data_IF_472733269565
#
_entry.id   IF_472733269565
#
_cell.length_a   1.000
_cell.length_b   1.000
_cell.length_c   1.000
_cell.angle_alpha   90.00
_cell.angle_beta   90.00
_cell.angle_gamma   90.00
#
_symmetry.space_group_name_H-M   'P 1'
#
loop_
_entity.id
_entity.type
_entity.pdbx_description
1 polymer ?
#
# COMPACT_ATOMS: atom_id res chain seq x y z
N UNK A 1 -52.90 51.24 5.96
CA UNK A 1 -51.93 51.78 5.80
C UNK A 1 -50.77 51.07 7.12
N UNK A 2 -49.86 50.40 6.79
CA UNK A 2 -49.08 49.47 7.67
C UNK A 2 -47.86 50.18 7.32
N UNK A 3 -46.99 51.07 8.33
CA UNK A 3 -45.78 51.72 8.78
C UNK A 3 -45.00 50.52 8.23
N UNK A 4 -43.89 50.71 7.53
CA UNK A 4 -42.20 50.15 7.27
C UNK A 4 -41.85 50.61 8.68
N UNK A 5 -41.20 49.53 9.28
CA UNK A 5 -40.04 50.23 10.85
C UNK A 5 -38.35 49.53 9.37
N UNK A 6 -37.83 50.50 9.20
CA UNK A 6 -36.68 50.12 9.17
C UNK A 6 -35.72 50.11 10.00
N UNK A 7 -35.23 49.18 10.76
CA UNK A 7 -33.64 48.87 11.46
C UNK A 7 -32.56 48.82 10.75
N UNK A 8 -31.88 50.46 10.87
CA UNK A 8 -30.77 50.11 10.64
C UNK A 8 -29.62 49.92 11.45
N UNK A 9 -28.72 48.15 11.21
CA UNK A 9 -27.71 47.87 11.71
C UNK A 9 -26.69 48.66 11.74
N UNK A 10 -25.99 49.24 12.22
CA UNK A 10 -24.92 50.11 12.45
C UNK A 10 -23.55 49.11 12.39
N UNK A 11 -22.50 49.72 11.25
CA UNK A 11 -21.33 49.78 11.65
C UNK A 11 -20.74 49.49 12.83
N UNK A 12 -20.00 48.07 13.63
CA UNK A 12 -19.12 48.04 14.64
C UNK A 12 -17.66 47.43 13.89
N UNK A 13 -17.42 48.63 13.63
CA UNK A 13 -15.40 48.95 13.59
C UNK A 13 -15.11 48.43 14.90
N UNK A 14 -13.97 47.29 15.17
CA UNK A 14 -13.43 46.75 16.23
C UNK A 14 -12.21 45.91 15.80
N UNK A 15 -11.30 47.18 15.22
CA UNK A 15 -10.12 46.65 15.17
C UNK A 15 -9.34 46.05 16.02
N UNK A 16 -9.54 44.58 16.13
CA UNK A 16 -7.77 44.17 17.35
C UNK A 16 -7.00 43.53 16.68
N UNK A 17 -6.36 42.88 16.59
CA UNK A 17 -5.04 42.40 17.36
C UNK A 17 -4.78 41.42 15.85
N UNK A 18 -3.99 42.28 15.04
CA UNK A 18 -2.15 41.49 14.08
C UNK A 18 -2.09 41.10 15.44
N UNK A 19 -1.84 39.72 16.18
CA UNK A 19 -0.70 39.34 16.86
C UNK A 19 -0.43 37.64 15.85
N UNK A 20 0.34 37.84 15.21
CA UNK A 20 1.79 36.86 14.99
C UNK A 20 0.50 35.82 14.16
N UNK A 21 0.21 36.34 13.09
CA UNK A 21 0.53 35.34 12.03
C UNK A 21 1.75 34.98 11.78
N UNK A 22 2.79 34.22 12.23
CA UNK A 22 4.13 33.68 11.88
C UNK A 22 3.18 32.82 10.18
N UNK A 23 3.94 33.16 9.29
CA UNK A 23 3.10 32.87 7.56
C UNK A 23 3.40 31.57 7.46
N UNK A 24 2.56 30.65 7.96
CA UNK A 24 2.11 29.81 7.32
C UNK A 24 1.35 29.95 6.03
N UNK A 25 2.20 30.42 4.92
CA UNK A 25 1.67 30.84 3.68
C UNK A 25 0.86 29.99 3.44
N UNK A 26 -0.24 30.55 2.63
CA UNK A 26 -1.16 29.43 1.33
C UNK A 26 -0.36 28.42 1.44
N UNK A 27 -0.43 27.45 2.03
CA UNK A 27 0.29 26.54 1.48
C UNK A 27 -0.17 25.67 0.51
N UNK A 28 0.09 26.03 -0.61
CA UNK A 28 0.13 25.56 -1.84
C UNK A 28 -0.88 24.50 -2.20
N UNK A 29 -1.57 25.09 -2.35
CA UNK A 29 -1.90 23.86 -3.83
C UNK A 29 -1.01 23.43 -4.05
N UNK A 30 -0.33 22.37 -4.06
CA UNK A 30 0.27 21.21 -4.44
C UNK A 30 -0.42 20.77 -6.10
N UNK A 31 0.15 22.03 -6.74
CA UNK A 31 -0.21 22.39 -8.42
C UNK A 31 -0.59 21.62 -9.26
N UNK A 32 -1.02 20.13 -8.70
CA UNK A 32 -0.65 19.43 -10.15
C UNK A 32 -2.21 19.77 -10.84
N UNK A 33 -2.40 20.65 -12.06
CA UNK A 33 -3.37 21.27 -12.58
C UNK A 33 -3.64 19.97 -13.29
N UNK A 34 -5.51 20.81 -12.62
CA UNK A 34 -6.58 19.87 -12.52
C UNK A 34 -6.81 19.23 -14.56
N UNK A 35 -6.04 19.73 -15.79
CA UNK A 35 -6.45 19.84 -16.94
C UNK A 35 -5.59 18.27 -17.09
N UNK A 36 -5.08 17.49 -16.01
CA UNK A 36 -4.24 16.17 -16.48
C UNK A 36 -4.52 15.68 -15.04
N UNK A 37 -5.50 15.41 -14.64
CA UNK A 37 -5.83 14.64 -13.35
C UNK A 37 -5.84 13.10 -13.41
N UNK A 38 -6.50 12.60 -14.50
CA UNK A 38 -7.10 11.20 -14.60
C UNK A 38 -5.67 10.84 -15.54
N UNK A 39 -4.95 11.60 -16.22
CA UNK A 39 -3.78 10.43 -16.72
C UNK A 39 -2.87 10.61 -15.41
N UNK A 40 -2.75 11.21 -14.55
CA UNK A 40 -1.83 11.30 -13.58
C UNK A 40 -2.69 9.57 -12.58
N UNK A 41 -3.53 10.05 -12.46
CA UNK A 41 -4.24 8.49 -11.99
C UNK A 41 -3.69 7.31 -12.33
N UNK A 42 -3.94 7.29 -13.53
CA UNK A 42 -3.52 6.22 -14.84
C UNK A 42 -2.23 6.12 -14.61
N UNK A 43 -0.98 6.99 -14.89
CA UNK A 43 -0.10 6.68 -14.61
C UNK A 43 0.68 6.40 -13.47
N UNK A 44 0.27 6.48 -11.90
CA UNK A 44 0.45 6.05 -10.91
C UNK A 44 -0.09 4.81 -10.59
N UNK A 45 -1.56 4.54 -11.00
CA UNK A 45 -1.89 2.90 -11.23
C UNK A 45 -1.23 1.65 -12.15
N UNK A 46 -0.16 2.05 -12.75
CA UNK A 46 0.64 1.55 -13.92
C UNK A 46 2.39 1.64 -13.33
N UNK A 47 2.61 2.70 -12.60
CA UNK A 47 4.09 2.77 -12.14
C UNK A 47 4.43 1.69 -10.97
N UNK A 48 3.23 2.33 -9.45
CA UNK A 48 3.14 1.74 -8.80
C UNK A 48 3.33 -0.01 -8.25
N UNK A 49 2.83 -0.70 -9.08
CA UNK A 49 2.69 -2.37 -9.50
C UNK A 49 4.06 -2.69 -10.24
N UNK A 50 4.38 -2.09 -11.30
CA UNK A 50 5.66 -1.95 -11.99
C UNK A 50 6.90 -1.64 -11.25
N UNK A 51 6.59 -1.05 -10.32
CA UNK A 51 8.02 -0.74 -9.20
C UNK A 51 7.88 -1.76 -8.22
N UNK A 52 6.77 -1.77 -7.87
CA UNK A 52 6.88 -2.84 -6.63
C UNK A 52 7.34 -4.12 -7.34
N UNK A 53 7.01 -4.83 -8.59
CA UNK A 53 7.11 -6.31 -9.11
C UNK A 53 8.86 -5.91 -9.66
N UNK A 54 9.11 -5.20 -9.78
CA UNK A 54 10.72 -5.12 -10.22
C UNK A 54 11.41 -5.28 -8.81
N UNK A 55 11.10 -4.55 -7.40
CA UNK A 55 11.53 -4.87 -6.27
C UNK A 55 11.48 -6.11 -5.56
N UNK A 56 10.45 -6.62 -5.90
CA UNK A 56 10.07 -8.34 -5.68
C UNK A 56 10.59 -9.31 -6.80
N UNK A 57 10.83 -9.19 -8.26
CA UNK A 57 11.22 -9.99 -8.76
C UNK A 57 12.57 -10.03 -9.13
N UNK A 58 13.45 -8.91 -9.08
CA UNK A 58 14.63 -8.47 -9.30
C UNK A 58 15.12 -9.30 -8.65
N UNK A 59 15.50 -9.47 -6.93
CA UNK A 59 16.18 -10.10 -6.04
C UNK A 59 16.13 -11.67 -6.27
N UNK A 60 14.74 -12.42 -6.95
CA UNK A 60 14.93 -13.82 -7.20
C UNK A 60 15.34 -13.89 -8.49
N UNK A 61 15.82 -13.08 -9.47
CA UNK A 61 16.54 -13.20 -10.71
C UNK A 61 18.42 -12.76 -10.64
N UNK A 62 18.62 -11.62 -9.81
CA UNK A 62 20.20 -11.55 -9.32
C UNK A 62 20.47 -11.30 -8.13
N UNK A 63 21.09 -12.28 -7.90
CA UNK A 63 21.69 -12.05 -6.36
C UNK A 63 22.37 -11.25 -6.04
N UNK A 64 21.59 -10.45 -5.21
CA UNK A 64 22.89 -8.93 -4.94
C UNK A 64 23.43 -9.41 -3.60
N UNK A 65 24.87 -9.06 -3.57
CA UNK A 65 25.65 -9.10 -1.95
C UNK A 65 26.21 -8.11 -1.57
N UNK A 66 26.25 -7.97 -0.29
CA UNK A 66 26.82 -6.59 0.29
C UNK A 66 25.84 -5.48 0.14
N UNK A 67 26.43 -4.14 0.36
CA UNK A 67 25.58 -3.05 0.40
C UNK A 67 24.68 -2.99 -0.61
N UNK A 68 24.83 -3.17 -1.94
CA UNK A 68 23.74 -2.98 -3.14
C UNK A 68 22.85 -3.95 -2.96
N UNK A 69 22.66 -4.92 -2.39
CA UNK A 69 21.51 -5.58 -1.98
C UNK A 69 21.02 -4.68 -0.91
N UNK A 70 21.30 -4.53 0.36
CA UNK A 70 21.00 -3.45 1.22
C UNK A 70 20.22 -2.48 0.76
N UNK A 71 20.93 -1.07 0.02
CA UNK A 71 20.63 -0.25 -0.88
C UNK A 71 19.27 -0.44 -1.18
N UNK A 72 18.94 -1.83 -2.43
CA UNK A 72 17.82 -2.29 -3.74
C UNK A 72 16.76 -1.86 -2.45
N UNK A 73 17.29 -2.77 -1.24
CA UNK A 73 15.66 -3.26 -0.39
C UNK A 73 15.26 -1.52 0.21
N UNK A 74 16.04 -0.66 0.39
CA UNK A 74 15.73 0.65 1.54
C UNK A 74 14.76 1.43 -0.25
N UNK A 75 15.44 1.20 -1.16
CA UNK A 75 14.72 2.16 -2.50
C UNK A 75 12.87 2.03 -2.60
N UNK A 76 12.64 0.80 -2.01
CA UNK A 76 11.05 0.08 -2.27
C UNK A 76 10.37 1.68 -1.50
N UNK A 77 10.18 0.99 -0.37
CA UNK A 77 9.50 1.86 0.44
C UNK A 77 10.05 3.51 0.27
N UNK A 78 11.16 4.08 0.11
CA UNK A 78 11.45 5.03 -0.16
C UNK A 78 10.56 5.95 -1.54
N UNK A 79 10.61 5.15 -2.46
CA UNK A 79 9.97 5.83 -3.61
C UNK A 79 8.54 5.11 -3.52
N UNK A 80 7.94 3.84 -2.91
CA UNK A 80 6.89 2.81 -3.45
C UNK A 80 5.87 3.62 -2.15
N UNK A 81 6.36 3.82 -1.55
CA UNK A 81 4.93 4.76 -0.51
C UNK A 81 4.80 6.34 -0.89
N UNK A 82 5.48 7.09 -1.35
CA UNK A 82 5.12 8.24 -1.88
C UNK A 82 4.59 8.33 -3.32
N UNK A 83 4.48 6.86 -3.93
CA UNK A 83 4.24 6.98 -4.53
C UNK A 83 2.25 6.21 -4.84
N UNK A 84 2.15 5.14 -3.72
CA UNK A 84 1.26 5.27 -3.52
C UNK A 84 0.22 5.98 -2.47
N UNK A 85 1.25 6.93 -1.94
CA UNK A 85 0.43 8.70 -1.05
C UNK A 85 -0.57 9.31 -2.15
N UNK A 86 0.76 9.67 -3.13
CA UNK A 86 0.45 10.65 -4.74
C UNK A 86 -0.61 10.13 -5.28
N UNK A 87 -0.88 8.63 -5.18
CA UNK A 87 -1.89 8.23 -5.70
C UNK A 87 -3.27 8.79 -4.56
N UNK A 88 -3.10 8.31 -3.72
CA UNK A 88 -4.10 8.55 -2.47
C UNK A 88 -4.64 10.07 -2.40
N UNK A 89 -3.72 11.13 -2.61
CA UNK A 89 -3.72 12.42 -3.09
C UNK A 89 -4.49 13.09 -3.65
N UNK A 90 -4.47 12.17 -5.07
CA UNK A 90 -5.26 12.24 -6.19
C UNK A 90 -6.61 12.02 -6.21
N UNK A 91 -6.81 11.80 -4.34
CA UNK A 91 -8.15 11.28 -4.52
C UNK A 91 -9.34 12.85 -3.98
N UNK A 92 -10.58 12.89 -4.63
CA UNK A 92 -11.21 14.05 -4.78
C UNK A 92 -11.48 14.49 -2.73
N UNK A 93 -11.77 13.75 -2.21
CA UNK A 93 -11.54 13.54 -0.94
C UNK A 93 -10.86 14.77 -0.54
N UNK A 94 -9.21 14.64 -0.82
CA UNK A 94 -8.30 16.15 -0.73
C UNK A 94 -8.11 16.91 -0.93
N UNK A 95 -9.52 17.16 -2.20
CA UNK A 95 -9.21 18.64 -3.33
C UNK A 95 -10.69 18.75 -2.44
N UNK A 96 -11.55 18.66 -1.80
CA UNK A 96 -12.55 19.36 -2.12
C UNK A 96 -12.80 19.92 -0.21
N UNK A 97 -12.06 21.39 -0.42
CA UNK A 97 -12.35 21.94 1.26
C UNK A 97 -14.14 21.76 1.70
N UNK A 98 -14.86 21.45 1.21
CA UNK A 98 -16.43 21.42 1.68
C UNK A 98 -15.94 20.22 2.86
N UNK A 99 -15.44 19.06 2.19
CA UNK A 99 -14.97 17.84 2.99
C UNK A 99 -14.40 18.33 4.68
N UNK A 100 -13.92 19.04 5.07
CA UNK A 100 -13.30 19.52 6.65
C UNK A 100 -14.47 20.14 7.25
N UNK A 101 -15.90 20.19 7.22
CA UNK A 101 -16.74 20.23 7.97
C UNK A 101 -17.45 19.17 8.08
N UNK A 102 -17.30 18.07 7.55
CA UNK A 102 -18.39 16.41 7.82
C UNK A 102 -17.54 15.68 8.59
N UNK A 103 -17.97 15.55 9.51
CA UNK A 103 -17.69 14.11 11.03
C UNK A 103 -17.44 12.89 9.91
N UNK A 104 -16.79 12.48 9.93
CA UNK A 104 -16.81 11.05 9.26
C UNK A 104 -16.70 9.62 10.25
N UNK A 105 -15.76 9.78 11.00
CA UNK A 105 -15.25 8.29 12.00
C UNK A 105 -14.84 9.16 12.92
N UNK A 106 -14.94 8.86 14.19
CA UNK A 106 -14.29 9.29 15.47
C UNK A 106 -14.44 10.36 15.94
N UNK A 107 -15.27 11.59 15.23
CA UNK A 107 -15.08 12.68 15.33
C UNK A 107 -14.65 13.52 14.13
N UNK A 108 -13.67 12.82 13.42
CA UNK A 108 -12.31 13.24 12.41
C UNK A 108 -12.99 13.89 11.35
N UNK A 109 -12.53 14.44 10.14
CA UNK A 109 -13.02 14.78 8.93
C UNK A 109 -12.55 13.78 8.04
N UNK A 110 -13.17 13.45 7.13
CA UNK A 110 -12.86 12.12 6.48
C UNK A 110 -11.65 12.56 5.67
N UNK A 111 -11.01 13.45 5.39
CA UNK A 111 -9.50 13.85 5.19
C UNK A 111 -8.61 13.41 6.21
N UNK A 112 -9.11 14.21 7.48
CA UNK A 112 -8.05 13.60 8.67
C UNK A 112 -8.04 11.99 9.18
N UNK A 113 -9.14 11.29 8.67
CA UNK A 113 -9.84 9.82 9.23
C UNK A 113 -8.58 8.94 8.21
N UNK A 114 -8.67 9.57 6.70
CA UNK A 114 -8.07 8.73 5.97
C UNK A 114 -7.00 8.58 5.49
N UNK A 115 -6.48 10.14 5.96
CA UNK A 115 -4.91 10.82 5.94
C UNK A 115 -3.96 9.95 7.17
N UNK A 116 -4.58 9.47 8.45
CA UNK A 116 -4.25 9.25 9.91
C UNK A 116 -4.28 7.09 8.98
N UNK A 117 -5.12 6.67 8.93
CA UNK A 117 -5.31 5.31 8.46
C UNK A 117 -4.38 5.20 7.34
N UNK A 118 -4.06 6.22 6.58
CA UNK A 118 -2.60 5.58 4.93
C UNK A 118 -1.64 5.71 5.98
N UNK A 119 -1.37 6.85 6.95
CA UNK A 119 0.28 6.76 7.32
C UNK A 119 0.19 5.37 8.57
N UNK A 120 -0.95 5.10 9.23
CA UNK A 120 -1.19 3.10 10.29
C UNK A 120 -0.43 2.03 8.95
N UNK A 121 -1.07 2.57 7.96
CA UNK A 121 -0.96 1.21 6.85
C UNK A 121 0.32 1.45 6.57
N UNK A 122 1.13 2.79 5.72
CA UNK A 122 2.20 2.85 5.52
C UNK A 122 3.41 2.35 6.38
N UNK A 123 2.99 2.82 7.64
CA UNK A 123 4.34 2.22 9.12
C UNK A 123 3.86 0.91 9.12
N UNK A 124 3.05 -0.10 8.67
CA UNK A 124 3.12 -1.30 8.90
C UNK A 124 3.71 -1.86 8.22
N UNK A 125 2.89 -1.11 6.44
CA UNK A 125 3.89 -1.63 5.04
C UNK A 125 5.60 -1.62 5.12
N UNK A 126 6.14 -0.42 5.81
CA UNK A 126 7.46 -0.37 5.38
C UNK A 126 7.97 -0.99 6.92
N UNK A 127 7.39 -1.60 7.93
CA UNK A 127 8.06 -2.04 9.23
C UNK A 127 7.81 -3.38 8.70
N UNK A 128 7.35 -4.47 8.04
CA UNK A 128 7.23 -5.52 7.25
C UNK A 128 8.40 -5.43 6.11
N UNK A 129 8.58 -5.21 5.52
CA UNK A 129 9.71 -4.52 4.36
C UNK A 129 11.01 -5.11 4.60
N UNK A 130 11.70 -6.18 3.97
CA UNK A 130 12.81 -6.49 4.08
C UNK A 130 12.69 -7.77 3.31
N UNK A 131 13.74 -8.38 2.51
CA UNK A 131 14.44 -9.59 2.11
C UNK A 131 15.99 -9.97 1.96
N UNK A 132 16.65 -9.94 2.81
CA UNK A 132 18.25 -10.74 2.89
C UNK A 132 19.31 -9.95 2.20
N UNK A 133 20.28 -9.58 3.72
CA UNK A 133 21.46 -9.30 4.34
C UNK A 133 22.27 -8.35 3.86
N UNK A 134 22.59 -7.59 4.82
CA UNK A 134 23.96 -7.21 5.47
C UNK A 134 24.55 -5.68 5.39
N UNK A 135 24.33 -4.95 6.41
CA UNK A 135 25.09 -3.70 7.04
C UNK A 135 24.48 -2.16 6.02
N UNK A 136 23.29 -1.65 6.24
CA UNK A 136 23.25 -0.70 6.56
C UNK A 136 21.69 -0.06 7.02
N UNK A 137 21.62 0.08 8.02
CA UNK A 137 20.14 0.82 8.93
C UNK A 137 19.34 0.94 8.14
N UNK A 138 17.75 -0.18 8.57
CA UNK A 138 16.34 -0.38 8.91
C UNK A 138 15.48 -0.24 8.16
N UNK A 139 14.63 -1.26 8.07
CA UNK A 139 13.37 -2.03 7.96
C UNK A 139 12.89 -2.32 9.68
N UNK A 140 12.13 -2.04 10.13
CA UNK A 140 12.35 -1.59 11.78
C UNK A 140 12.20 -3.76 12.43
N UNK A 141 11.44 -4.20 12.30
CA UNK A 141 11.46 -5.71 13.23
C UNK A 141 12.50 -6.66 12.06
N UNK A 142 12.81 -6.45 11.05
CA UNK A 142 13.72 -7.64 9.90
C UNK A 142 14.60 -6.84 9.83
N UNK A 143 15.10 -5.73 9.90
CA UNK A 143 16.57 -5.29 10.30
C UNK A 143 16.80 -5.69 11.63
N UNK A 144 16.36 -5.66 12.77
CA UNK A 144 16.22 -6.44 14.31
C UNK A 144 16.61 -7.94 13.94
N UNK A 145 15.80 -8.27 13.09
CA UNK A 145 15.77 -9.80 13.32
C UNK A 145 17.15 -10.23 12.54
N UNK A 146 17.70 -9.51 11.84
CA UNK A 146 18.88 -9.77 10.95
C UNK A 146 20.00 -9.11 11.87
N UNK A 147 19.90 -8.16 12.67
CA UNK A 147 21.13 -7.95 13.30
C UNK A 147 21.42 -8.52 14.15
N UNK A 148 20.36 -9.33 14.90
CA UNK A 148 20.60 -10.56 15.62
C UNK A 148 21.04 -11.41 15.48
N UNK A 149 20.03 -12.18 14.66
CA UNK A 149 20.61 -13.23 13.75
C UNK A 149 22.03 -13.03 13.11
N UNK A 150 22.88 -11.98 12.62
CA UNK A 150 24.12 -11.93 12.10
C UNK A 150 24.58 -11.81 13.27
N UNK A 151 24.93 -11.42 14.61
CA UNK A 151 25.57 -11.82 15.85
C UNK A 151 25.49 -12.72 16.55
N UNK A 152 24.61 -13.76 16.38
CA UNK A 152 24.93 -15.03 16.99
C UNK A 152 25.21 -16.33 15.46
N UNK A 153 25.28 -15.86 13.68
CA UNK A 153 25.67 -16.43 13.44
C UNK A 153 27.35 -16.52 13.29
N UNK A 154 27.60 -15.36 13.86
CA UNK A 154 29.40 -15.23 13.84
C UNK A 154 29.89 -15.51 15.08
N UNK A 155 28.32 -15.53 16.34
CA UNK A 155 29.28 -16.27 17.78
C UNK A 155 28.77 -17.57 17.35
N UNK A 156 28.07 -18.31 16.53
CA UNK A 156 28.36 -19.93 16.42
C UNK A 156 29.77 -19.95 15.65
N UNK A 157 30.03 -19.15 14.51
CA UNK A 157 31.11 -19.59 13.64
C UNK A 157 32.75 -19.16 14.20
N UNK A 158 32.84 -18.43 15.15
CA UNK A 158 33.86 -18.04 15.90
C UNK A 158 34.16 -18.82 17.17
N UNK A 159 32.45 -19.52 17.90
CA UNK A 159 32.85 -20.37 19.05
C UNK A 159 31.91 -21.77 18.92
N UNK A 160 32.27 -22.70 17.71
CA UNK A 160 30.94 -23.74 17.06
C UNK A 160 31.03 -24.52 18.93
N UNK A 161 31.83 -24.89 20.01
CA UNK A 161 31.37 -25.48 21.20
C UNK A 161 30.00 -24.84 21.87
N UNK A 162 29.95 -23.42 21.89
CA UNK A 162 29.09 -22.92 22.60
C UNK A 162 27.82 -23.36 21.99
N UNK A 163 27.61 -23.55 20.65
CA UNK A 163 26.29 -23.53 20.40
C UNK A 163 25.97 -25.50 20.64
N UNK A 164 26.84 -26.56 21.04
CA UNK A 164 26.84 -27.64 21.87
C UNK A 164 26.90 -27.66 22.86
N UNK A 165 26.45 -26.90 23.97
CA UNK A 165 26.56 -26.36 25.17
C UNK A 165 25.37 -26.02 25.40
N UNK A 166 24.92 -24.98 24.57
CA UNK A 166 23.89 -24.60 24.85
C UNK A 166 22.68 -24.37 23.53
N UNK A 167 22.28 -25.09 23.09
CA UNK A 167 21.06 -25.38 22.63
C UNK A 167 20.24 -24.28 21.55
N UNK A 168 19.62 -23.37 22.96
CA UNK A 168 18.70 -22.32 22.97
C UNK A 168 19.65 -21.59 22.02
N UNK A 169 21.17 -20.96 22.16
CA UNK A 169 21.25 -20.22 21.00
C UNK A 169 21.11 -20.50 19.48
N UNK A 170 20.57 -21.95 19.30
CA UNK A 170 20.15 -22.10 17.82
C UNK A 170 18.52 -21.53 17.36
N UNK A 171 18.15 -22.29 18.76
CA UNK A 171 16.74 -21.75 19.13
C UNK A 171 16.48 -19.66 18.73
N UNK A 172 17.33 -19.62 19.36
CA UNK A 172 16.68 -18.12 19.26
C UNK A 172 17.13 -17.70 18.05
N UNK A 173 18.26 -17.41 17.14
CA UNK A 173 18.54 -18.06 15.57
C UNK A 173 17.79 -18.26 14.93
N UNK A 174 16.99 -19.54 14.82
CA UNK A 174 15.50 -19.90 14.24
C UNK A 174 14.12 -19.22 14.90
N UNK A 175 14.04 -18.23 16.00
CA UNK A 175 13.51 -17.74 16.11
C UNK A 175 12.97 -16.47 15.36
N UNK A 176 14.44 -15.93 14.98
CA UNK A 176 14.40 -14.45 14.40
C UNK A 176 14.38 -14.82 13.04
N UNK A 177 15.02 -15.64 12.60
CA UNK A 177 14.83 -16.30 11.39
C UNK A 177 13.50 -16.45 10.61
N UNK A 178 12.64 -17.70 11.16
CA UNK A 178 12.05 -17.92 10.80
C UNK A 178 10.25 -16.83 11.25
N UNK A 179 10.70 -16.96 12.33
CA UNK A 179 9.17 -16.08 13.61
C UNK A 179 9.44 -14.38 12.71
N UNK A 180 10.36 -13.81 13.39
CA UNK A 180 10.30 -12.29 12.91
C UNK A 180 10.93 -11.67 11.79
N UNK A 181 11.81 -12.32 10.72
CA UNK A 181 12.36 -12.19 10.03
C UNK A 181 10.77 -12.83 8.82
N UNK A 182 10.40 -13.75 8.74
CA UNK A 182 10.02 -14.85 7.42
C UNK A 182 8.50 -15.21 7.96
N UNK A 183 8.18 -14.61 9.01
CA UNK A 183 6.21 -15.11 9.73
C UNK A 183 6.18 -13.61 9.60
N UNK A 184 6.23 -12.54 10.97
CA UNK A 184 5.87 -11.35 10.76
C UNK A 184 6.18 -10.39 9.97
N UNK A 185 7.52 -10.38 9.70
CA UNK A 185 7.76 -9.08 8.79
C UNK A 185 6.99 -9.50 7.16
N UNK A 186 6.72 -10.66 6.89
CA UNK A 186 5.72 -10.35 5.70
C UNK A 186 4.66 -10.82 5.42
N UNK A 187 3.70 -10.99 6.83
CA UNK A 187 2.29 -10.54 7.13
C UNK A 187 2.55 -9.02 7.71
N UNK A 188 2.88 -8.38 8.05
CA UNK A 188 3.35 -7.08 8.05
C UNK A 188 3.38 -6.28 7.01
N UNK A 189 4.09 -6.43 6.15
CA UNK A 189 4.39 -6.17 4.60
C UNK A 189 2.91 -6.25 3.64
N UNK A 190 2.32 -7.71 3.83
CA UNK A 190 1.24 -7.94 3.04
C UNK A 190 -0.32 -6.89 3.45
N UNK A 191 -0.38 -7.01 4.67
CA UNK A 191 -0.93 -6.56 5.98
C UNK A 191 -1.22 -4.71 5.76
N UNK A 192 -0.04 -4.34 5.43
CA UNK A 192 0.21 -2.63 5.04
C UNK A 192 -0.29 -2.24 3.80
N UNK A 193 0.33 -3.16 2.86
CA UNK A 193 -0.19 -3.22 1.13
C UNK A 193 -1.95 -3.39 1.06
N UNK A 194 -2.75 -4.12 1.62
CA UNK A 194 -4.06 -4.80 1.92
C UNK A 194 -4.94 -2.97 2.36
N UNK A 195 -4.02 -2.99 3.46
CA UNK A 195 -4.69 -1.64 4.37
C UNK A 195 -4.35 0.03 3.35
N UNK A 196 -3.39 -0.07 2.71
CA UNK A 196 -3.02 1.21 1.72
C UNK A 196 -3.95 1.10 0.27
N UNK A 197 -4.00 -0.39 0.17
CA UNK A 197 -5.59 -0.08 -0.82
C UNK A 197 -6.33 -0.01 -0.40
N UNK A 198 -6.98 -0.53 0.73
CA UNK A 198 -8.37 0.01 1.10
C UNK A 198 -8.00 1.53 1.63
N UNK A 199 -7.61 2.24 1.98
CA UNK A 199 -7.43 4.18 2.05
C UNK A 199 -7.46 4.33 0.13
N UNK A 200 -6.95 3.53 -0.77
CA UNK A 200 -7.13 4.49 -1.83
C UNK A 200 -8.93 3.89 -2.50
N UNK A 201 -8.98 2.56 -2.05
CA UNK A 201 -10.63 2.50 -2.43
C UNK A 201 -11.39 3.08 -1.84
N UNK A 202 -11.18 3.40 -0.62
CA UNK A 202 -11.93 4.20 0.30
C UNK A 202 -12.16 5.42 -0.58
N UNK A 203 -10.91 6.13 -0.42
CA UNK A 203 -10.39 7.56 -0.97
C UNK A 203 -11.24 7.51 -2.04
N UNK A 204 -11.44 6.99 -2.93
CA UNK A 204 -12.09 7.08 -4.42
C UNK A 204 -13.09 6.40 -4.74
N UNK A 205 -14.39 6.09 -3.88
CA UNK A 205 -15.38 5.38 -3.56
C UNK A 205 -16.52 6.53 -3.67
N UNK A 206 -16.29 7.80 -4.53
CA UNK A 206 -17.38 8.61 -4.81
C UNK A 206 -16.98 9.44 -5.98
N UNK A 207 -15.60 8.81 -6.57
CA UNK A 207 -14.94 9.43 -7.64
C UNK A 207 -15.51 9.08 -9.12
N UNK A 208 -15.72 9.83 -9.39
CA UNK A 208 -15.75 9.67 -11.57
C UNK A 208 -14.67 10.57 -11.88
N UNK A 209 -14.25 10.03 -12.54
CA UNK A 209 -13.13 10.40 -13.62
C UNK A 209 -13.69 10.58 -15.10
N UNK A 210 -13.12 11.08 -16.14
CA UNK A 210 -13.36 11.28 -17.47
C UNK A 210 -12.81 10.13 -18.16
N UNK A 211 -13.42 9.07 -18.79
CA UNK A 211 -13.19 8.09 -19.71
C UNK A 211 -11.71 8.42 -19.92
N UNK A 212 -10.47 7.36 -19.59
CA UNK A 212 -9.70 8.12 -20.62
C UNK A 212 -9.22 7.52 -22.30
N UNK A 213 -9.40 8.67 -23.15
CA UNK A 213 -9.82 8.81 -24.40
C UNK A 213 -8.29 8.00 -25.45
N UNK A 214 -7.24 8.05 -24.62
CA UNK A 214 -6.18 7.66 -25.18
C UNK A 214 -5.76 6.26 -25.23
N UNK A 215 -5.93 5.33 -26.04
CA UNK A 215 -5.62 3.90 -26.28
C UNK A 215 -4.24 3.90 -25.14
N UNK A 216 -3.12 4.86 -25.14
CA UNK A 216 -1.88 4.37 -24.26
C UNK A 216 -2.40 4.72 -22.76
N UNK A 217 -3.39 5.17 -22.69
CA UNK A 217 -3.59 5.13 -21.00
C UNK A 217 -4.28 4.19 -20.37
N UNK A 218 -5.56 3.43 -21.81
CA UNK A 218 -6.18 2.56 -21.26
C UNK A 218 -5.50 1.26 -21.23
N UNK A 219 -4.49 1.23 -22.32
CA UNK A 219 -3.29 -0.04 -21.67
C UNK A 219 -2.87 0.16 -20.62
N UNK A 220 -1.99 1.26 -20.53
CA UNK A 220 -1.24 1.26 -19.10
C UNK A 220 -2.24 0.93 -18.23
N UNK A 221 -3.45 1.42 -18.29
CA UNK A 221 -4.35 1.25 -16.87
C UNK A 221 -4.83 -0.19 -16.48
N UNK A 222 -4.46 -1.23 -18.15
CA UNK A 222 -5.12 -2.46 -17.96
C UNK A 222 -4.03 -3.20 -17.16
N UNK A 223 -3.05 -2.92 -17.88
CA UNK A 223 -1.11 -3.64 -17.73
C UNK A 223 -0.78 -3.89 -16.11
N UNK A 224 -1.43 -2.16 -15.83
CA UNK A 224 -0.97 -1.74 -14.34
C UNK A 224 -2.21 -3.08 -13.44
N UNK A 225 -3.55 -2.95 -13.64
CA UNK A 225 -4.46 -4.00 -12.80
C UNK A 225 -3.76 -5.08 -12.96
N UNK A 226 -3.38 -5.39 -14.24
CA UNK A 226 -2.78 -7.43 -14.02
C UNK A 226 -1.38 -7.40 -13.49
N UNK A 227 -0.69 -6.84 -13.70
CA UNK A 227 0.86 -6.78 -12.98
C UNK A 227 0.57 -6.29 -10.91
N UNK A 228 -0.74 -5.73 -10.81
CA UNK A 228 -1.14 -6.00 -9.72
C UNK A 228 -2.02 -7.13 -9.01
N UNK A 229 -2.73 -7.39 -10.33
CA UNK A 229 -3.03 -8.64 -9.75
C UNK A 229 -1.88 -10.44 -9.59
N UNK A 230 -1.40 -10.26 -10.57
CA UNK A 230 -0.13 -10.96 -10.33
C UNK A 230 0.54 -11.08 -9.32
N UNK A 231 0.79 -9.45 -8.71
CA UNK A 231 1.62 -9.77 -7.23
C UNK A 231 0.73 -9.94 -5.49
N UNK A 232 -0.68 -10.15 -6.04
CA UNK A 232 -1.28 -10.35 -5.10
C UNK A 232 -1.23 -12.10 -4.97
N UNK A 233 -1.51 -12.46 -5.96
CA UNK A 233 -1.23 -14.14 -6.41
C UNK A 233 0.37 -14.39 -6.34
N UNK A 234 1.46 -13.58 -6.89
CA UNK A 234 2.67 -14.19 -6.41
C UNK A 234 2.53 -14.09 -4.84
N UNK A 235 2.37 -12.88 -4.20
CA UNK A 235 2.49 -12.81 -2.61
C UNK A 235 1.31 -13.94 -1.99
N UNK A 236 0.33 -14.46 -2.43
CA UNK A 236 -0.40 -15.60 -1.70
C UNK A 236 0.42 -16.59 -1.77
N UNK A 237 1.17 -16.98 -2.85
CA UNK A 237 1.85 -18.41 -3.21
C UNK A 237 3.13 -18.61 -2.76
N UNK A 238 3.24 -17.43 -2.31
CA UNK A 238 4.70 -17.37 -2.11
C UNK A 238 4.73 -18.14 0.01
N UNK A 239 4.07 -17.34 0.57
CA UNK A 239 3.68 -17.22 2.19
C UNK A 239 3.20 -18.71 2.42
N UNK A 240 3.51 -19.18 3.23
CA UNK A 240 2.62 -19.94 4.42
C UNK A 240 1.34 -19.67 4.70
N UNK A 241 0.42 -20.67 4.61
CA UNK A 241 -1.43 -19.98 4.13
C UNK A 241 -1.02 -19.06 3.49
N UNK A 242 -0.94 -18.46 2.52
CA UNK A 242 -1.03 -17.53 1.97
C UNK A 242 -1.95 -17.63 0.69
N UNK A 243 -1.76 -18.62 0.51
CA UNK A 243 -3.19 -18.73 -0.76
C UNK A 243 -4.48 -19.04 0.14
N UNK A 244 -4.81 -19.11 1.51
CA UNK A 244 -5.58 -19.00 2.35
C UNK A 244 -6.65 -17.81 2.21
N UNK A 245 -5.26 -16.72 2.36
CA UNK A 245 -5.56 -15.46 2.78
C UNK A 245 -5.52 -14.32 1.73
N UNK A 246 -5.03 -15.16 1.12
CA UNK A 246 -4.81 -14.62 -0.60
C UNK A 246 -6.57 -14.21 -0.97
N UNK A 247 -6.98 -15.52 -0.97
CA UNK A 247 -8.16 -15.99 -1.44
C UNK A 247 -9.25 -15.95 -0.63
N UNK A 248 -9.17 -15.72 0.75
CA UNK A 248 -9.94 -14.61 1.31
C UNK A 248 -10.27 -13.26 1.10
N UNK A 249 -9.06 -12.81 1.09
CA UNK A 249 -9.01 -11.26 0.72
C UNK A 249 -9.44 -11.12 -1.25
N UNK A 250 -9.12 -11.81 -1.70
CA UNK A 250 -9.87 -11.62 -3.41
C UNK A 250 -11.36 -11.61 -3.47
N UNK A 251 -11.93 -12.84 -2.48
CA UNK A 251 -13.43 -12.64 -2.32
C UNK A 251 -14.01 -11.71 -1.72
N UNK A 252 -13.51 -11.46 -0.25
CA UNK A 252 -13.94 -10.17 0.27
C UNK A 252 -14.05 -8.99 -0.12
N UNK A 253 -12.67 -8.35 -1.29
CA UNK A 253 -12.53 -7.13 -2.05
C UNK A 253 -13.13 -7.24 -3.00
N UNK A 254 -12.76 -8.07 -3.70
CA UNK A 254 -13.41 -8.43 -5.51
C UNK A 254 -15.23 -8.58 -5.30
N UNK A 255 -15.59 -9.28 -4.11
CA UNK A 255 -17.11 -9.15 -4.27
C UNK A 255 -17.78 -7.95 -3.77
N UNK A 256 -16.99 -7.85 -2.95
CA UNK A 256 -17.70 -6.15 -2.12
C UNK A 256 -17.72 -5.14 -3.37
N UNK A 257 -16.59 -4.62 -3.99
CA UNK A 257 -16.07 -3.91 -5.01
C UNK A 257 -16.94 -4.88 -5.94
N UNK A 258 -17.30 -5.46 -6.86
CA UNK A 258 -18.25 -6.13 -7.55
C UNK A 258 -19.71 -6.01 -7.33
N UNK A 259 -20.13 -5.67 -6.20
CA UNK A 259 -21.79 -5.78 -5.99
C UNK A 259 -21.49 -4.04 -5.95
N UNK A 260 -20.67 -3.41 -5.40
CA UNK A 260 -20.97 -1.50 -5.23
C UNK A 260 -20.64 -1.46 -6.56
N UNK A 261 -19.42 -1.86 -7.95
CA UNK A 261 -19.48 -1.43 -9.41
C UNK A 261 -21.13 -1.65 -9.89
N UNK A 262 -21.65 -3.04 -10.15
CA UNK A 262 -22.76 -3.41 -10.35
C UNK A 262 -24.13 -2.22 -10.10
N UNK A 263 -24.14 -1.34 -8.68
CA UNK A 263 -24.94 -1.19 -7.75
C UNK A 263 -25.04 0.20 -8.82
N UNK A 264 -23.67 0.68 -8.88
CA UNK A 264 -23.09 2.34 -9.50
C UNK A 264 -23.27 2.11 -10.96
N UNK A 265 -23.49 1.32 -11.68
CA UNK A 265 -23.43 0.68 -13.14
C UNK A 265 -22.05 1.10 -13.66
N UNK A 266 -21.06 0.64 -12.56
CA UNK A 266 -19.66 1.21 -13.56
C UNK A 266 -18.90 -0.28 -13.36
N UNK A 267 -19.42 -1.29 -13.75
CA UNK A 267 -18.64 -2.31 -14.24
C UNK A 267 -17.45 -2.24 -15.74
N UNK A 268 -18.97 -1.93 -16.13
CA UNK A 268 -17.99 -1.60 -17.93
C UNK A 268 -16.59 -1.11 -18.42
N UNK A 269 -16.04 -1.21 -19.15
CA UNK A 269 -15.14 -1.05 -19.50
C UNK A 269 -14.34 0.69 -19.98
N UNK A 270 -15.86 1.29 -20.08
CA UNK A 270 -16.06 2.56 -19.74
C UNK A 270 -16.71 3.79 -19.02
N UNK A 271 -16.58 2.41 -17.82
CA UNK A 271 -16.88 3.48 -16.71
C UNK A 271 -15.95 4.22 -16.30
N UNK A 272 -16.76 5.38 -15.02
CA UNK A 272 -15.77 6.63 -14.80
C UNK A 272 -15.37 6.10 -13.95
N UNK A 273 -15.09 4.74 -13.29
CA UNK A 273 -14.27 4.83 -11.98
C UNK A 273 -12.89 3.89 -12.17
N UNK A 274 -12.71 4.78 -12.58
CA UNK A 274 -10.80 3.82 -13.32
C UNK A 274 -10.08 3.13 -11.77
N UNK A 275 -10.06 3.69 -10.89
CA UNK A 275 -9.29 3.06 -9.62
C UNK A 275 -10.32 2.20 -8.96
N UNK A 276 -11.44 1.90 -9.11
CA UNK A 276 -12.47 0.76 -8.30
C UNK A 276 -12.02 -0.15 -8.90
N UNK A 277 -12.69 -0.21 -10.68
CA UNK A 277 -12.32 -1.07 -11.46
C UNK A 277 -10.87 -1.72 -11.24
N UNK A 278 -9.81 -0.79 -11.43
CA UNK A 278 -8.29 -1.37 -11.14
C UNK A 278 -8.30 -2.42 -10.51
N UNK A 279 -8.75 -2.11 -8.70
CA UNK A 279 -8.83 -3.10 -7.59
C UNK A 279 -10.06 -4.06 -7.85
N UNK A 280 -11.01 -3.82 -8.48
CA UNK A 280 -11.62 -5.20 -8.52
C UNK A 280 -11.16 -6.25 -9.69
N UNK A 281 -10.72 -5.74 -10.74
CA UNK A 281 -10.23 -6.31 -12.42
C UNK A 281 -8.99 -6.99 -11.89
N UNK A 282 -7.79 -6.54 -10.47
CA UNK A 282 -6.84 -7.07 -10.24
C UNK A 282 -6.98 -7.92 -9.62
N UNK A 283 -8.62 -8.31 -8.46
CA UNK A 283 -9.09 -8.89 -7.55
C UNK A 283 -9.54 -10.37 -8.19
N UNK A 284 -9.80 -10.23 -9.45
CA UNK A 284 -10.49 -11.05 -10.14
C UNK A 284 -8.89 -12.19 -11.00
N UNK A 285 -7.99 -11.40 -11.44
CA UNK A 285 -6.97 -11.71 -11.80
C UNK A 285 -5.98 -12.20 -10.79
N UNK A 286 -6.06 -11.89 -9.79
CA UNK A 286 -5.27 -12.67 -8.71
C UNK A 286 -6.23 -14.38 -8.26
N UNK A 287 -7.68 -13.66 -8.02
CA UNK A 287 -8.56 -15.15 -7.69
C UNK A 287 -8.21 -16.22 -8.83
N UNK A 288 -8.32 -15.86 -10.07
CA UNK A 288 -8.19 -17.04 -11.39
C UNK A 288 -6.56 -17.78 -11.00
N UNK A 289 -5.59 -17.14 -10.43
CA UNK A 289 -4.21 -17.10 -10.37
C UNK A 289 -4.38 -18.18 -9.32
N UNK A 290 -4.89 -17.65 -8.27
CA UNK A 290 -4.86 -18.50 -6.88
C UNK A 290 -5.56 -19.76 -7.29
N UNK A 291 -6.71 -19.96 -7.75
CA UNK A 291 -7.83 -21.00 -8.09
C UNK A 291 -6.81 -22.04 -8.62
N UNK A 292 -6.57 -21.37 -9.91
CA UNK A 292 -5.16 -22.58 -10.73
C UNK A 292 -4.61 -23.01 -9.74
N UNK A 293 -3.56 -22.26 -8.89
CA UNK A 293 -2.81 -22.79 -7.71
C UNK A 293 -3.15 -24.04 -6.99
N UNK A 294 -4.57 -23.37 -6.57
CA UNK A 294 -5.03 -24.60 -5.21
C UNK A 294 -5.20 -25.45 -6.39
N UNK A 295 -6.12 -25.67 -7.37
CA UNK A 295 -6.21 -26.94 -8.28
C UNK A 295 -4.81 -27.45 -8.63
N UNK A 296 -4.19 -27.01 -8.63
CA UNK A 296 -3.03 -28.01 -8.57
C UNK A 296 -1.97 -28.49 -8.13
N UNK A 297 -1.37 -27.46 -6.91
CA UNK A 297 -0.60 -27.78 -5.60
C UNK A 297 -1.53 -27.79 -4.37
N UNK A 298 -3.05 -27.73 -4.52
CA UNK A 298 -3.83 -27.45 -3.33
C UNK A 298 -3.16 -25.95 -2.41
N UNK A 299 -3.63 -26.41 -1.34
CA UNK A 299 -3.30 -25.02 -0.13
C UNK A 299 -1.59 -25.15 0.14
N UNK A 300 -0.69 -25.14 -1.00
CA UNK A 300 0.23 -25.15 -0.72
C UNK A 300 0.86 -23.99 -0.90
N UNK A 301 2.32 -23.40 -0.18
CA UNK A 301 3.27 -22.16 -0.46
C UNK A 301 3.77 -22.97 -1.86
N UNK A 302 4.77 -22.14 -2.30
CA UNK A 302 5.55 -22.89 -3.32
C UNK A 302 6.78 -23.63 -2.96
N UNK A 303 7.15 -23.35 -1.57
CA UNK A 303 8.27 -24.09 -1.23
C UNK A 303 7.47 -25.61 -0.61
N UNK A 304 6.54 -25.71 0.00
CA UNK A 304 5.83 -26.72 0.34
C UNK A 304 5.66 -27.73 -0.74
N UNK A 305 4.85 -26.71 -2.19
CA UNK A 305 4.97 -27.64 -3.59
C UNK A 305 6.27 -27.84 -4.64
N UNK A 306 7.29 -27.54 -3.45
CA UNK A 306 9.01 -28.37 -4.25
C UNK A 306 9.72 -27.86 -5.21
N UNK A 307 9.18 -26.42 -5.44
CA UNK A 307 9.84 -25.49 -6.35
C UNK A 307 10.80 -24.47 -6.25
N UNK A 308 11.11 -24.94 -4.71
CA UNK A 308 12.36 -24.27 -3.87
C UNK A 308 13.39 -25.46 -3.65
N UNK A 309 14.01 -25.89 -3.99
CA UNK A 309 14.81 -26.67 -2.75
C UNK A 309 16.41 -26.47 -3.31
N UNK A 310 16.45 -25.21 -2.46
CA UNK A 310 17.98 -24.33 -2.19
C UNK A 310 17.72 -23.79 -0.99
#
# INVERSE_FOLDING_TARGET
MSSYQKTSRSSFSAQRDESILVGVADTGRVGLSEKNHDKRVVVLLFIIPIWTFLFTALPVLISFQGVLADLYRFVEPIVGLPLYYFLFLSANVFADDINHKRKFAFGLSEKSFLGLWFMIAGSIYAQGMSKVSIKLQRAAMHSTAIMAKHEIENAEDNNPQMVLQYPVVKEVENYYRETLEHLIGHYMYAGGAILIALCNIIAFRNQRHNSPHSALLITGWILGSLAYGILIAGVAIEFPKGTIVGLAYTLVIGVSLGIFLIREKGISFHSRRLVLQYYFMSSVVALIIIVIWICIHGFTDRKSAGYLTH
#
